data_IF_102933456989
#
_entry.id   IF_102933456989
#
_cell.length_a   1.000
_cell.length_b   1.000
_cell.length_c   1.000
_cell.angle_alpha   90.00
_cell.angle_beta   90.00
_cell.angle_gamma   90.00
#
_symmetry.space_group_name_H-M   'P 1'
#
loop_
_entity.id
_entity.type
_entity.pdbx_description
1 polymer ?
#
# COMPACT_ATOMS: atom_id res chain seq x y z
N UNK A 1 -22.41 15.89 9.33
CA UNK A 1 -21.34 15.07 9.34
C UNK A 1 -21.43 13.85 8.89
N UNK A 2 -21.30 12.92 8.43
CA UNK A 2 -21.55 11.43 8.01
C UNK A 2 -20.38 10.38 8.53
N UNK A 3 -20.52 10.21 9.51
CA UNK A 3 -19.97 9.45 10.60
C UNK A 3 -19.80 8.01 9.66
N UNK A 4 -19.24 7.59 8.36
CA UNK A 4 -19.25 6.04 7.79
C UNK A 4 -18.83 5.42 8.73
N UNK A 5 -19.88 4.53 9.05
CA UNK A 5 -19.69 3.46 10.02
C UNK A 5 -18.95 2.33 10.28
N UNK A 6 -18.36 2.23 8.58
CA UNK A 6 -17.31 1.21 8.07
C UNK A 6 -16.17 1.17 8.30
N UNK A 7 -15.77 2.68 8.88
CA UNK A 7 -14.25 3.20 8.79
C UNK A 7 -13.71 3.61 10.04
N UNK A 8 -13.76 3.06 11.27
CA UNK A 8 -13.23 3.62 13.08
C UNK A 8 -11.98 3.55 12.39
N UNK A 9 -11.10 4.77 12.56
CA UNK A 9 -9.84 5.09 13.07
C UNK A 9 -9.08 6.01 12.31
N UNK A 10 -8.21 6.51 12.68
CA UNK A 10 -7.20 7.55 11.66
C UNK A 10 -6.91 6.67 10.46
N UNK A 11 -6.95 7.32 8.96
CA UNK A 11 -6.26 6.07 8.27
C UNK A 11 -4.97 6.21 8.03
N UNK A 12 -4.59 5.26 8.11
CA UNK A 12 -2.87 5.09 8.29
C UNK A 12 -2.50 5.54 6.76
N UNK A 13 -0.69 6.44 6.78
CA UNK A 13 -0.33 6.72 5.55
C UNK A 13 0.24 5.37 4.79
N UNK A 14 1.07 5.36 3.59
CA UNK A 14 1.82 4.28 3.34
C UNK A 14 2.73 3.92 3.91
N UNK A 15 3.57 5.66 4.68
CA UNK A 15 4.62 5.27 5.83
C UNK A 15 4.86 4.05 6.33
N UNK A 16 3.59 3.68 7.11
CA UNK A 16 3.35 2.86 7.88
C UNK A 16 3.39 1.59 7.50
N UNK A 17 2.94 1.22 6.25
CA UNK A 17 3.39 0.16 5.90
C UNK A 17 4.94 -0.16 5.39
N UNK A 18 5.56 0.49 5.43
CA UNK A 18 7.13 0.85 5.25
C UNK A 18 7.74 0.58 6.22
N UNK A 19 7.44 0.94 7.22
CA UNK A 19 7.91 0.92 8.49
C UNK A 19 7.43 -0.39 9.53
N UNK A 20 6.32 -0.93 9.20
CA UNK A 20 6.13 -2.25 9.65
C UNK A 20 7.05 -3.17 8.78
N UNK A 21 6.81 -2.81 7.69
CA UNK A 21 8.05 -4.07 6.94
C UNK A 21 9.40 -4.14 7.37
N UNK A 22 9.74 -2.78 7.31
CA UNK A 22 11.62 -2.82 8.52
C UNK A 22 11.26 -3.59 9.88
N UNK A 23 10.20 -3.17 10.70
CA UNK A 23 10.01 -3.80 12.08
C UNK A 23 9.94 -5.45 11.82
N UNK A 24 9.33 -5.89 10.30
CA UNK A 24 8.95 -7.20 10.68
C UNK A 24 10.68 -7.43 10.04
N UNK A 25 11.28 -7.06 9.53
CA UNK A 25 12.78 -7.52 9.36
C UNK A 25 13.66 -7.55 10.67
N UNK A 26 13.12 -6.67 11.32
CA UNK A 26 14.16 -6.55 12.48
C UNK A 26 13.75 -7.72 13.73
N UNK A 27 12.40 -8.11 13.23
CA UNK A 27 11.84 -8.80 14.28
C UNK A 27 12.14 -10.67 13.75
N UNK A 28 12.46 -10.23 12.25
CA UNK A 28 12.88 -12.05 11.95
C UNK A 28 14.80 -11.70 12.51
N UNK A 29 15.59 -10.74 12.89
CA UNK A 29 16.68 -10.91 12.80
C UNK A 29 17.48 -10.44 12.10
N UNK A 30 17.06 -9.78 10.97
CA UNK A 30 17.82 -9.40 10.05
C UNK A 30 18.26 -7.63 10.06
N UNK A 31 19.01 -7.96 10.74
CA UNK A 31 20.30 -6.24 10.86
C UNK A 31 21.54 -6.42 10.60
N UNK A 32 22.52 -5.69 9.93
CA UNK A 32 23.24 -5.69 9.70
C UNK A 32 24.59 -5.87 10.84
N UNK A 33 24.18 -5.29 12.17
CA UNK A 33 25.48 -4.79 13.01
C UNK A 33 25.97 -5.93 14.09
N UNK A 34 24.63 -6.87 14.23
CA UNK A 34 24.72 -7.82 15.23
C UNK A 34 23.64 -9.27 15.05
N UNK A 35 23.01 -9.23 13.94
CA UNK A 35 21.79 -10.32 13.47
C UNK A 35 22.21 -11.17 12.63
N UNK A 36 21.19 -12.02 11.91
CA UNK A 36 20.92 -12.24 10.55
C UNK A 36 21.72 -11.83 9.29
N UNK A 37 22.01 -12.12 8.37
CA UNK A 37 21.90 -11.42 6.89
C UNK A 37 20.91 -11.88 6.14
N UNK A 38 19.80 -11.32 6.33
CA UNK A 38 18.61 -11.83 5.43
C UNK A 38 18.89 -11.87 4.19
N UNK A 39 19.48 -11.04 3.36
CA UNK A 39 20.02 -11.45 2.21
C UNK A 39 19.13 -12.43 1.35
N UNK A 40 19.71 -13.75 1.52
CA UNK A 40 18.86 -14.73 0.86
C UNK A 40 17.56 -14.72 1.10
N UNK A 41 16.94 -14.64 2.24
CA UNK A 41 15.98 -14.44 2.08
C UNK A 41 14.96 -13.51 1.10
N UNK A 42 15.36 -12.41 1.36
CA UNK A 42 14.82 -11.24 0.59
C UNK A 42 14.93 -11.83 -1.00
N UNK A 43 16.28 -11.94 -1.29
CA UNK A 43 16.37 -12.22 -3.08
C UNK A 43 15.18 -13.77 -3.26
N UNK A 44 15.19 -14.71 -2.40
CA UNK A 44 14.55 -15.43 -2.87
C UNK A 44 12.63 -15.29 -2.28
N UNK A 45 12.33 -14.27 -2.03
CA UNK A 45 11.14 -14.34 -1.70
C UNK A 45 10.17 -13.26 -2.65
N UNK A 46 8.90 -13.75 -2.61
CA UNK A 46 7.97 -12.97 -3.41
C UNK A 46 7.52 -12.32 -2.32
N UNK A 47 7.61 -10.73 -3.41
CA UNK A 47 6.97 -9.73 -2.47
C UNK A 47 5.33 -9.33 -3.21
N UNK A 48 4.52 -9.36 -2.19
CA UNK A 48 3.35 -8.84 -3.09
C UNK A 48 2.88 -7.61 -2.46
N UNK A 49 2.85 -6.49 -3.34
CA UNK A 49 2.26 -5.29 -2.87
C UNK A 49 0.65 -4.92 -3.46
N UNK A 50 0.05 -5.35 -2.39
CA UNK A 50 -1.49 -5.23 -2.61
C UNK A 50 -2.04 -3.81 -3.31
N UNK A 51 -3.65 -4.32 -3.53
CA UNK A 51 -4.38 -3.08 -4.54
C UNK A 51 -3.83 -1.76 -3.81
N UNK A 52 -2.90 -0.87 -3.25
CA UNK A 52 -2.74 0.42 -3.38
C UNK A 52 -3.94 1.32 -3.96
N UNK A 53 -4.82 1.90 -2.85
CA UNK A 53 -5.60 3.01 -2.98
C UNK A 53 -6.61 2.61 -2.99
N UNK A 54 -7.36 1.37 -3.42
CA UNK A 54 -8.16 0.98 -3.32
C UNK A 54 -9.88 1.52 -2.42
N UNK A 55 -8.98 1.74 -1.22
CA UNK A 55 -9.80 2.61 -0.11
C UNK A 55 -9.99 4.68 -0.29
N UNK A 56 -9.01 4.86 -0.78
CA UNK A 56 -8.70 5.98 -1.29
C UNK A 56 -9.88 6.71 -2.42
N UNK A 57 -9.68 5.96 -3.32
CA UNK A 57 -11.03 5.91 -4.13
C UNK A 57 -12.52 6.31 -4.10
N UNK A 58 -12.25 5.25 -3.06
CA UNK A 58 -13.65 5.04 -2.33
C UNK A 58 -14.49 6.54 -1.34
N UNK A 59 -13.27 6.75 -0.92
CA UNK A 59 -13.06 7.79 0.27
C UNK A 59 -13.34 9.29 -0.54
N UNK A 60 -12.49 9.59 -1.89
CA UNK A 60 -12.79 10.59 -2.03
C UNK A 60 -14.08 10.99 -3.56
N UNK A 61 -14.71 10.42 -3.17
CA UNK A 61 -16.32 10.18 -3.65
C UNK A 61 -17.20 11.67 -2.64
N UNK A 62 -17.30 12.20 -3.28
CA UNK A 62 -18.27 13.63 -2.69
C UNK A 62 -17.57 14.84 -2.52
N UNK A 63 -15.70 14.32 -2.80
CA UNK A 63 -14.64 15.56 -2.52
C UNK A 63 -14.78 16.47 -3.94
N UNK A 64 -13.77 17.38 -3.85
CA UNK A 64 -13.49 18.27 -4.59
C UNK A 64 -11.91 17.61 -5.34
N UNK A 65 -11.48 16.57 -4.98
CA UNK A 65 -10.08 15.92 -5.29
C UNK A 65 -10.48 15.13 -6.57
N UNK A 66 -9.02 15.22 -7.91
CA UNK A 66 -9.73 14.07 -9.03
C UNK A 66 -9.49 12.91 -8.69
N UNK A 67 -9.69 11.83 -9.40
CA UNK A 67 -9.33 10.75 -9.61
C UNK A 67 -8.24 10.46 -10.17
N UNK A 68 -7.81 11.89 -10.91
CA UNK A 68 -6.12 11.67 -11.95
C UNK A 68 -5.43 12.36 -10.43
N UNK A 69 -5.82 13.20 -9.58
CA UNK A 69 -4.52 13.41 -8.79
C UNK A 69 -4.40 12.26 -7.79
N UNK A 70 -5.61 11.74 -7.67
CA UNK A 70 -5.30 10.55 -6.97
C UNK A 70 -4.21 9.08 -7.25
N UNK A 71 -4.40 9.16 -8.44
CA UNK A 71 -4.17 8.30 -9.50
C UNK A 71 -2.33 8.74 -9.40
N UNK A 72 -2.16 9.80 -9.19
CA UNK A 72 -0.66 10.33 -9.25
C UNK A 72 -0.43 10.00 -7.69
N UNK A 73 -1.12 10.28 -6.85
CA UNK A 73 -0.42 9.81 -5.82
C UNK A 73 -0.90 8.34 -5.53
N UNK A 74 -1.51 7.84 -6.00
CA UNK A 74 -1.48 6.01 -5.64
C UNK A 74 0.04 5.86 -6.60
N UNK A 75 0.18 5.84 -7.40
CA UNK A 75 1.40 5.43 -8.78
C UNK A 75 2.46 5.66 -7.10
N UNK A 76 2.47 6.99 -7.01
CA UNK A 76 3.74 7.97 -6.48
C UNK A 76 4.44 6.85 -5.03
N UNK A 77 2.87 6.34 -4.39
CA UNK A 77 3.07 5.13 -3.29
C UNK A 77 3.36 3.97 -2.95
N UNK A 78 3.05 3.30 -4.25
CA UNK A 78 3.24 2.16 -5.28
C UNK A 78 4.91 2.38 -5.19
N UNK A 79 5.57 2.82 -6.04
CA UNK A 79 7.05 3.55 -5.91
C UNK A 79 7.41 3.58 -4.92
N UNK A 80 7.29 3.88 -3.71
CA UNK A 80 7.80 3.64 -2.82
C UNK A 80 8.08 2.66 -2.02
N UNK A 81 7.24 1.92 -1.98
CA UNK A 81 7.39 0.43 -1.40
C UNK A 81 7.87 -0.53 -2.35
N UNK A 82 7.71 0.01 -3.80
CA UNK A 82 8.51 -0.90 -4.66
C UNK A 82 10.17 -0.35 -4.25
N UNK A 83 10.64 0.53 -3.83
CA UNK A 83 11.48 1.01 -3.72
C UNK A 83 12.23 0.39 -2.39
N UNK A 84 11.46 0.41 -1.56
CA UNK A 84 11.90 -0.05 -0.56
C UNK A 84 11.78 -1.55 0.24
N UNK A 85 11.53 -1.99 -0.75
CA UNK A 85 11.68 -3.38 -1.34
C UNK A 85 12.83 -4.07 -2.43
N UNK A 86 13.00 -3.35 -3.00
CA UNK A 86 14.19 -3.34 -3.62
C UNK A 86 15.45 -2.95 -2.98
N UNK A 87 15.66 -1.95 -2.44
CA UNK A 87 16.67 -1.41 -1.49
C UNK A 87 17.13 -2.62 -0.32
N UNK A 88 15.66 -3.65 -0.10
CA UNK A 88 16.03 -4.52 1.00
C UNK A 88 16.33 -5.93 0.85
N UNK A 89 16.64 -6.01 -0.73
CA UNK A 89 17.29 -7.12 -1.55
C UNK A 89 16.31 -8.15 -2.45
N UNK A 90 15.01 -7.53 -2.83
CA UNK A 90 13.81 -8.13 -3.32
C UNK A 90 14.28 -8.19 -4.81
N UNK A 91 13.96 -9.50 -5.21
CA UNK A 91 13.74 -9.66 -6.77
C UNK A 91 12.68 -10.28 -7.34
N UNK A 92 11.72 -10.32 -6.70
CA UNK A 92 10.80 -10.98 -7.31
C UNK A 92 9.22 -10.24 -6.67
N UNK A 93 8.73 -8.99 -7.21
CA UNK A 93 7.88 -8.42 -6.92
C UNK A 93 6.82 -8.83 -7.87
N UNK A 94 5.52 -8.84 -7.08
CA UNK A 94 4.11 -8.23 -8.13
C UNK A 94 3.30 -7.44 -7.33
N UNK A 95 3.47 -6.48 -8.19
CA UNK A 95 2.03 -4.97 -7.94
C UNK A 95 1.16 -5.43 -8.72
N UNK A 96 -0.28 -5.83 -7.84
CA UNK A 96 -1.35 -5.68 -7.98
C UNK A 96 -1.71 -4.56 -7.90
N UNK A 97 -2.80 -4.75 -9.81
CA UNK A 97 -3.81 -3.45 -10.15
C UNK A 97 -4.51 -2.88 -9.29
N UNK A 98 -5.45 -1.56 -9.14
CA UNK A 98 -6.79 -1.96 -8.83
C UNK A 98 -7.81 -2.93 -9.26
N UNK A 99 -9.03 -3.61 -8.58
CA UNK A 99 -9.72 -3.61 -9.46
C UNK A 99 -10.44 -2.70 -10.05
N UNK A 100 -11.88 -2.90 -10.85
CA UNK A 100 -12.66 -1.97 -11.36
C UNK A 100 -13.39 -1.00 -10.47
N UNK A 101 -13.04 -0.16 -10.18
CA UNK A 101 -13.37 0.23 -8.47
C UNK A 101 -14.54 1.35 -8.92
N UNK A 102 -14.72 1.38 -10.38
CA UNK A 102 -16.44 2.29 -10.86
C UNK A 102 -17.42 1.03 -10.94
N UNK A 103 -17.01 -0.30 -10.55
CA UNK A 103 -18.07 -1.24 -10.69
C UNK A 103 -18.35 -1.49 -9.39
N UNK A 104 -17.84 -1.00 -8.29
CA UNK A 104 -17.88 -1.18 -7.11
C UNK A 104 -19.45 -1.09 -6.82
N UNK A 105 -20.46 -1.66 -5.84
CA UNK A 105 -22.21 -0.97 -5.28
C UNK A 105 -21.98 0.25 -4.70
N UNK A 106 -20.44 0.54 -3.97
CA UNK A 106 -20.98 2.23 -3.26
C UNK A 106 -20.14 3.15 -4.60
N UNK A 107 -19.18 3.01 -5.48
CA UNK A 107 -19.46 3.73 -6.55
C UNK A 107 -20.33 4.16 -7.21
N UNK A 108 -21.69 3.03 -7.76
CA UNK A 108 -22.89 2.69 -8.84
C UNK A 108 -23.90 3.82 -7.80
N UNK A 109 -23.87 3.17 -6.63
CA UNK A 109 -24.76 4.12 -5.51
C UNK A 109 -25.04 5.41 -5.45
N UNK A 110 -23.58 6.00 -5.77
CA UNK A 110 -23.21 7.69 -5.32
C UNK A 110 -23.01 8.49 -6.76
N UNK A 111 -22.77 7.61 -7.40
CA UNK A 111 -22.90 8.51 -9.06
C UNK A 111 -24.19 7.81 -10.08
N UNK A 112 -25.62 8.43 -9.75
CA UNK A 112 -26.59 8.22 -10.66
C UNK A 112 -26.60 8.72 -12.03
#
# INVERSE_FOLDING_TARGET
>A
KLTNPFWKGLPMNFQTQIDWFFKFKQQMGCTDKNGKNCQAEMENALFWIGSVGVSDYARIQGSSLTSHWLTQQSIFQVSRLIEATLQSGAKYIVVQGLPPIGCLPLHISLCP
#
